data_IF_590580873812
#
_entry.id   IF_590580873812
#
_cell.length_a   1.000
_cell.length_b   1.000
_cell.length_c   1.000
_cell.angle_alpha   90.00
_cell.angle_beta   90.00
_cell.angle_gamma   90.00
#
_symmetry.space_group_name_H-M   'P 1'
#
loop_
_entity.id
_entity.type
_entity.pdbx_description
1 polymer ?
#
# COMPACT_ATOMS: atom_id res chain seq x y z
N UNK A 1 -4.75 10.68 17.04
CA UNK A 1 -5.12 10.09 15.79
C UNK A 1 -3.65 9.86 14.75
N UNK A 2 -3.00 9.04 15.04
CA UNK A 2 -1.78 9.00 14.74
C UNK A 2 -1.28 8.93 13.32
N UNK A 3 -1.02 9.60 12.31
CA UNK A 3 -0.34 9.65 10.80
C UNK A 3 1.01 9.24 10.55
N UNK A 4 1.29 8.31 9.61
CA UNK A 4 2.40 7.76 9.14
C UNK A 4 2.79 8.20 7.61
N UNK A 5 4.13 8.75 6.95
CA UNK A 5 3.83 8.69 6.14
C UNK A 5 5.22 8.10 5.72
N UNK A 6 5.32 7.00 4.63
CA UNK A 6 6.19 5.64 4.73
C UNK A 6 6.86 5.46 3.54
N UNK A 7 7.81 5.37 2.49
CA UNK A 7 7.85 4.53 1.61
C UNK A 7 8.63 3.21 1.28
N UNK A 8 7.97 2.42 0.18
CA UNK A 8 8.53 0.83 0.11
C UNK A 8 9.06 0.51 -1.33
N UNK A 9 9.87 0.73 -2.23
CA UNK A 9 10.08 0.05 -3.25
C UNK A 9 9.44 1.52 -4.20
N UNK A 10 9.86 2.43 -4.06
CA UNK A 10 9.40 3.67 -4.55
C UNK A 10 8.26 4.51 -4.12
N UNK A 11 7.42 3.86 -3.52
CA UNK A 11 6.31 4.09 -3.74
C UNK A 11 6.18 4.42 -2.27
N UNK A 12 5.65 5.80 -2.16
CA UNK A 12 5.49 6.46 -1.13
C UNK A 12 3.66 6.29 -0.64
N UNK A 13 3.27 5.96 0.52
CA UNK A 13 2.55 5.81 1.11
C UNK A 13 1.79 6.21 2.54
N UNK A 14 0.66 6.29 2.99
CA UNK A 14 0.43 7.48 3.68
C UNK A 14 -0.55 6.04 4.64
N UNK A 15 -0.83 5.95 5.97
CA UNK A 15 -1.28 5.22 7.33
C UNK A 15 -2.29 6.22 8.19
N UNK A 16 -3.17 6.02 8.42
CA UNK A 16 -3.91 6.92 9.53
C UNK A 16 -4.42 5.95 10.56
N UNK A 17 -4.04 5.65 11.37
CA UNK A 17 -5.07 4.85 12.36
C UNK A 17 -6.26 5.56 12.53
N UNK A 18 -7.51 5.45 12.39
CA UNK A 18 -8.45 6.32 12.32
C UNK A 18 -9.48 5.25 13.76
N UNK A 19 -9.45 4.29 14.11
CA UNK A 19 -10.37 3.53 15.16
C UNK A 19 -9.08 2.45 15.92
N UNK A 20 -9.49 2.18 16.91
CA UNK A 20 -8.52 1.05 17.66
C UNK A 20 -8.49 0.11 16.94
N UNK A 21 -7.37 -0.43 16.45
CA UNK A 21 -7.15 -1.35 15.42
C UNK A 21 -7.55 -1.17 14.18
N UNK A 22 -7.64 -0.01 13.32
CA UNK A 22 -8.02 -0.03 12.31
C UNK A 22 -7.21 1.47 11.98
N UNK A 23 -6.44 1.40 10.82
CA UNK A 23 -5.49 2.07 9.82
C UNK A 23 -6.30 2.13 8.58
N UNK A 24 -6.38 3.42 8.02
CA UNK A 24 -6.77 3.96 6.90
C UNK A 24 -5.46 4.45 5.95
N UNK A 25 -5.45 3.21 4.88
CA UNK A 25 -3.91 3.54 3.95
C UNK A 25 -4.47 3.92 2.10
N UNK A 26 -3.35 4.84 1.66
CA UNK A 26 -3.31 4.97 0.74
C UNK A 26 -1.97 5.35 0.23
N UNK A 27 -1.61 4.80 -1.32
CA UNK A 27 -0.58 5.28 -2.23
C UNK A 27 -1.40 4.83 -3.66
N UNK A 28 0.16 5.61 -3.97
CA UNK A 28 -0.27 5.70 -5.76
C UNK A 28 0.68 5.12 -6.38
N UNK A 29 0.04 4.20 -7.34
CA UNK A 29 1.12 3.26 -8.60
C UNK A 29 0.60 3.86 -9.66
N UNK A 30 1.43 4.13 -10.42
CA UNK A 30 1.48 4.38 -12.21
C UNK A 30 -0.08 5.47 -12.70
N UNK A 31 0.26 6.81 -11.55
CA UNK A 31 -0.75 7.30 -11.42
C UNK A 31 -2.12 7.48 -11.14
N UNK A 32 -2.52 5.89 -10.74
CA UNK A 32 -3.41 5.51 -9.59
C UNK A 32 -3.88 5.33 -8.25
N UNK A 33 -4.07 6.40 -7.71
CA UNK A 33 -4.46 6.24 -6.44
C UNK A 33 -4.72 5.02 -5.68
N UNK A 34 -4.98 4.21 -4.95
CA UNK A 34 -5.40 3.09 -4.30
C UNK A 34 -5.64 3.67 -2.67
N UNK A 35 -6.48 3.34 -2.38
CA UNK A 35 -7.02 3.42 -1.15
C UNK A 35 -7.58 1.97 -0.76
N UNK A 36 -7.78 2.22 1.07
CA UNK A 36 -8.49 0.73 1.43
C UNK A 36 -8.02 1.97 3.34
N UNK A 37 -8.84 0.11 4.05
CA UNK A 37 -8.60 0.03 5.79
C UNK A 37 -8.06 -1.49 5.76
N UNK A 38 -7.11 -1.38 6.77
CA UNK A 38 -6.36 -2.97 7.49
C UNK A 38 -6.68 -2.41 8.83
N UNK A 39 -7.44 -4.03 9.33
CA UNK A 39 -6.95 -4.13 11.04
C UNK A 39 -5.84 -4.40 11.29
N UNK A 40 -5.15 -3.86 12.35
CA UNK A 40 -3.91 -3.80 13.30
C UNK A 40 -3.76 -3.30 14.41
N UNK A 41 -4.05 -4.62 15.22
CA UNK A 41 -3.19 -4.09 16.29
C UNK A 41 -2.00 -2.83 16.58
N UNK A 42 -0.77 -3.54 15.66
CA UNK A 42 0.21 -3.01 15.91
C UNK A 42 0.47 -1.72 15.10
N UNK A 43 1.58 -1.02 15.04
CA UNK A 43 1.96 0.06 14.04
C UNK A 43 2.53 -0.84 12.69
N UNK A 44 3.70 -1.24 12.96
CA UNK A 44 4.22 -2.14 12.34
C UNK A 44 3.46 -3.47 11.84
N UNK A 45 2.74 -3.98 12.23
CA UNK A 45 1.90 -5.27 11.36
C UNK A 45 1.03 -4.11 10.33
N UNK A 46 0.58 -2.93 10.70
CA UNK A 46 -0.57 -2.66 9.73
C UNK A 46 0.37 -1.66 8.55
N UNK A 47 2.16 -1.31 8.95
CA UNK A 47 2.43 -0.76 7.60
C UNK A 47 2.87 -2.29 6.84
N UNK A 48 3.17 -3.52 7.54
CA UNK A 48 3.98 -4.83 6.92
C UNK A 48 2.46 -4.71 5.74
N UNK A 49 1.51 -4.99 6.12
CA UNK A 49 0.28 -5.13 5.26
C UNK A 49 0.30 -4.68 4.22
N UNK A 50 0.72 -2.68 4.41
CA UNK A 50 0.78 -1.77 3.42
C UNK A 50 1.58 -2.25 2.21
N UNK A 51 2.76 -2.57 2.39
CA UNK A 51 4.24 -3.12 1.50
C UNK A 51 4.01 -3.73 1.42
N UNK A 52 2.89 -4.97 1.70
CA UNK A 52 2.78 -6.49 1.27
C UNK A 52 1.20 -6.14 -0.23
N UNK A 53 0.40 -5.29 -0.08
CA UNK A 53 -0.53 -4.18 -0.93
C UNK A 53 0.60 -3.90 -1.63
N UNK A 54 1.19 -3.06 -1.55
CA UNK A 54 2.03 -2.54 -2.65
C UNK A 54 3.37 -3.34 -3.18
N UNK A 55 3.23 -4.51 -3.15
CA UNK A 55 4.24 -5.84 -3.73
C UNK A 55 3.20 -6.33 -4.63
N UNK A 56 1.95 -6.71 -3.91
CA UNK A 56 0.93 -7.33 -5.03
C UNK A 56 0.52 -6.49 -6.33
N UNK A 57 0.55 -5.01 -6.26
CA UNK A 57 -0.11 -4.40 -6.79
C UNK A 57 1.16 -4.64 -8.19
N UNK A 58 2.60 -4.54 -7.51
CA UNK A 58 3.89 -4.14 -8.70
C UNK A 58 3.66 -5.62 -9.16
N UNK A 59 3.67 -6.44 -8.59
CA UNK A 59 3.54 -7.79 -9.08
C UNK A 59 2.38 -7.95 -10.24
N UNK A 60 1.37 -7.71 -10.36
CA UNK A 60 0.10 -7.20 -11.01
C UNK A 60 0.48 -6.85 -12.19
N UNK A 61 0.99 -5.19 -12.36
CA UNK A 61 1.20 -4.83 -13.35
C UNK A 61 2.81 -5.00 -13.88
N UNK A 62 3.72 -6.33 -13.41
CA UNK A 62 4.23 -7.05 -14.53
C UNK A 62 3.33 -8.13 -15.17
N UNK A 63 2.85 -8.59 -14.56
CA UNK A 63 1.70 -9.26 -14.86
C UNK A 63 1.06 -9.18 -16.66
N UNK A 64 0.45 -7.87 -16.38
CA UNK A 64 -0.26 -6.86 -17.29
C UNK A 64 0.06 -6.32 -18.47
N UNK A 65 1.47 -5.88 -18.79
CA UNK A 65 2.29 -5.72 -19.65
C UNK A 65 2.22 -6.79 -20.92
N UNK A 66 1.44 -6.34 -21.73
CA UNK A 66 1.37 -7.41 -23.18
C UNK A 66 2.97 -7.43 -23.36
N UNK A 67 3.45 -8.57 -22.97
CA UNK A 67 4.78 -8.93 -23.86
C UNK A 67 4.86 -8.76 -25.02
N UNK A 68 5.99 -7.72 -25.54
CA UNK A 68 5.88 -7.24 -26.74
C UNK A 68 6.51 -8.90 -27.68
N UNK A 69 6.09 -9.31 -28.56
CA UNK A 69 6.40 -10.34 -29.54
C UNK A 69 7.85 -9.33 -30.40
N UNK A 70 9.09 -10.42 -29.86
CA UNK A 70 9.94 -9.96 -30.75
C UNK A 70 9.63 -10.24 -32.38
#
# INVERSE_FOLDING_TARGET
MKKLIDRHRDIQYTLTNIEPDLWSWSFEINGKIKRGTTRARLDLLAQRRVCTLIDRELKGVERGKPKKPD
#
